data_IF_204514044905
#
_entry.id   IF_204514044905
#
_cell.length_a   1.000
_cell.length_b   1.000
_cell.length_c   1.000
_cell.angle_alpha   90.00
_cell.angle_beta   90.00
_cell.angle_gamma   90.00
#
_symmetry.space_group_name_H-M   'P 1'
#
loop_
_entity.id
_entity.type
_entity.pdbx_description
1 polymer ?
#
# COMPACT_ATOMS: atom_id res chain seq x y z
N UNK A 1 -17.92 -5.56 22.85
CA UNK A 1 -18.33 -6.07 21.70
C UNK A 1 -17.84 -5.60 21.02
N UNK A 2 -17.15 -5.75 19.50
CA UNK A 2 -16.99 -5.32 18.49
C UNK A 2 -18.07 -5.39 17.85
N UNK A 3 -18.70 -4.07 17.33
CA UNK A 3 -19.84 -4.42 16.90
C UNK A 3 -20.01 -3.76 15.29
N UNK A 4 -20.80 -3.50 14.83
CA UNK A 4 -21.70 -2.96 13.46
C UNK A 4 -20.60 -1.33 12.99
N UNK A 5 -20.54 -0.83 13.73
CA UNK A 5 -19.68 0.51 14.33
C UNK A 5 -18.51 0.28 13.70
N UNK A 6 -17.54 -0.46 14.43
CA UNK A 6 -16.18 -0.69 13.74
C UNK A 6 -16.45 -1.17 12.50
N UNK A 7 -17.34 -2.15 12.31
CA UNK A 7 -17.02 -2.59 10.46
C UNK A 7 -17.24 -1.71 9.76
N UNK A 8 -18.62 -1.05 9.76
CA UNK A 8 -18.59 0.44 9.07
C UNK A 8 -17.43 1.06 9.09
N UNK A 9 -16.48 1.26 9.98
CA UNK A 9 -15.35 2.53 10.46
C UNK A 9 -14.28 1.59 9.36
N UNK A 10 -13.82 0.48 9.68
CA UNK A 10 -12.97 0.41 8.88
C UNK A 10 -12.99 -0.51 7.48
N UNK A 11 -14.51 -0.45 6.98
CA UNK A 11 -14.61 -0.51 5.88
C UNK A 11 -14.53 0.53 5.26
N UNK A 12 -14.72 1.72 5.61
CA UNK A 12 -15.10 3.04 5.14
C UNK A 12 -13.41 3.54 4.73
N UNK A 13 -12.79 2.94 5.85
CA UNK A 13 -10.99 3.76 5.81
C UNK A 13 -10.49 2.51 4.87
N UNK A 14 -11.16 0.82 4.57
CA UNK A 14 -10.18 0.58 3.81
C UNK A 14 -11.17 0.99 2.09
N UNK A 15 -12.19 1.48 1.54
CA UNK A 15 -12.37 2.12 0.45
C UNK A 15 -11.93 3.49 0.15
N UNK A 16 -11.89 4.32 1.58
CA UNK A 16 -11.17 5.70 1.04
C UNK A 16 -9.51 5.65 0.27
N UNK A 17 -8.81 4.33 1.19
CA UNK A 17 -7.34 4.03 0.83
C UNK A 17 -6.95 3.45 -0.10
N UNK A 18 -8.23 2.72 -0.97
CA UNK A 18 -7.93 1.71 -2.21
C UNK A 18 -8.44 3.07 -3.45
N UNK A 19 -8.89 3.81 -3.11
CA UNK A 19 -9.06 5.19 -4.08
C UNK A 19 -7.97 5.80 -4.03
N UNK A 20 -7.51 5.88 -2.73
CA UNK A 20 -6.24 6.53 -3.10
C UNK A 20 -4.63 6.16 -3.82
N UNK A 21 -4.99 4.73 -3.93
CA UNK A 21 -3.72 3.60 -3.98
C UNK A 21 -3.91 3.83 -5.79
N UNK A 22 -5.08 3.98 -5.86
CA UNK A 22 -5.43 4.07 -7.53
C UNK A 22 -5.29 5.55 -8.37
N UNK A 23 -5.67 6.71 -7.47
CA UNK A 23 -4.77 7.93 -7.61
C UNK A 23 -3.33 8.14 -7.45
N UNK A 24 -2.68 7.08 -7.45
CA UNK A 24 -0.73 7.88 -7.13
C UNK A 24 -0.73 6.91 -8.66
N UNK A 25 -1.46 6.58 -9.44
CA UNK A 25 -1.07 6.38 -11.03
C UNK A 25 -1.37 7.10 -11.95
N UNK A 26 -2.95 8.13 -11.82
CA UNK A 26 -3.45 9.06 -12.25
C UNK A 26 -2.34 10.21 -13.15
N UNK A 27 -2.23 10.69 -14.32
CA UNK A 27 -1.48 11.70 -15.11
C UNK A 27 0.06 10.76 -15.54
N UNK A 28 0.45 9.90 -14.79
CA UNK A 28 1.72 9.35 -14.69
C UNK A 28 1.67 8.76 -16.31
N UNK A 29 3.14 8.46 -16.68
CA UNK A 29 3.22 7.54 -17.92
C UNK A 29 3.15 6.33 -17.80
N UNK A 30 3.13 5.70 -18.66
CA UNK A 30 3.75 3.79 -18.53
C UNK A 30 4.67 3.21 -18.22
N UNK A 31 5.51 4.44 -18.81
CA UNK A 31 6.91 4.17 -18.22
C UNK A 31 6.87 4.23 -16.75
N UNK A 32 6.29 5.35 -16.06
CA UNK A 32 7.01 5.97 -14.55
C UNK A 32 6.16 4.71 -13.20
N UNK A 33 4.48 4.36 -14.01
CA UNK A 33 4.12 3.52 -12.90
C UNK A 33 4.68 1.95 -13.40
N UNK A 34 5.63 1.44 -14.17
CA UNK A 34 6.08 0.45 -14.27
C UNK A 34 7.76 0.24 -13.70
N UNK A 35 8.36 1.21 -14.09
CA UNK A 35 9.82 1.51 -13.83
C UNK A 35 10.21 1.16 -12.24
N UNK A 36 11.36 0.61 -12.11
CA UNK A 36 11.87 0.76 -10.58
C UNK A 36 12.33 1.22 -9.96
N UNK A 37 11.87 1.72 -9.01
CA UNK A 37 11.61 3.09 -8.60
C UNK A 37 12.98 2.74 -7.24
N UNK A 38 13.09 1.44 -6.57
CA UNK A 38 13.76 1.28 -5.67
C UNK A 38 14.90 0.24 -5.74
N UNK A 39 16.14 0.17 -5.04
CA UNK A 39 16.69 -1.48 -5.41
C UNK A 39 16.33 -2.41 -5.51
N UNK A 40 15.12 -2.62 -4.90
CA UNK A 40 14.48 -4.00 -5.15
C UNK A 40 13.43 -3.99 -6.08
N UNK A 41 13.14 -3.06 -6.51
CA UNK A 41 12.35 -2.99 -8.08
C UNK A 41 10.67 -2.50 -7.72
N UNK A 42 10.75 -2.11 -6.90
CA UNK A 42 9.53 -1.70 -6.09
C UNK A 42 8.86 -0.38 -7.52
N UNK A 43 7.42 -0.65 -7.27
CA UNK A 43 6.93 0.56 -8.82
C UNK A 43 5.44 0.18 -8.33
N UNK A 44 4.82 1.22 -9.13
CA UNK A 44 3.29 1.76 -8.41
C UNK A 44 2.77 0.97 -8.83
N UNK A 45 2.56 0.43 -10.20
CA UNK A 45 1.83 -0.60 -10.81
C UNK A 45 1.80 -2.13 -10.22
N UNK A 46 2.82 -2.34 -9.67
CA UNK A 46 3.26 -3.51 -9.01
C UNK A 46 2.66 -3.68 -7.58
N UNK A 47 2.48 -2.62 -7.23
CA UNK A 47 2.18 -2.67 -5.64
C UNK A 47 0.38 -2.56 -5.99
N UNK A 48 -0.49 -2.21 -7.53
CA UNK A 48 -1.53 -2.38 -7.13
C UNK A 48 -1.94 -3.98 -7.67
N UNK A 49 -0.92 -4.62 -8.64
CA UNK A 49 -0.98 -5.77 -8.43
C UNK A 49 -1.31 -6.77 -7.13
N UNK A 50 -0.02 -6.25 -6.06
CA UNK A 50 0.21 -6.98 -4.80
C UNK A 50 -1.19 -6.89 -3.90
N UNK A 51 -1.98 -5.81 -3.97
CA UNK A 51 -3.12 -5.34 -3.52
C UNK A 51 -4.36 -6.09 -3.91
N UNK A 52 -4.24 -6.25 -4.81
CA UNK A 52 -4.99 -6.83 -5.63
C UNK A 52 -5.72 -8.48 -5.78
N UNK A 53 -3.85 -9.30 -5.10
CA UNK A 53 -3.74 -10.53 -4.45
C UNK A 53 -3.99 -11.08 -3.15
N UNK A 54 -3.58 -9.74 -2.72
CA UNK A 54 -3.84 -9.93 -0.96
C UNK A 54 -5.00 -9.91 -0.82
N UNK A 55 -6.15 -9.06 -1.45
CA UNK A 55 -7.53 -8.56 -0.87
C UNK A 55 -8.55 -9.71 -1.47
N UNK A 56 -8.48 -10.28 -2.59
CA UNK A 56 -9.18 -11.20 -3.03
C UNK A 56 -8.32 -12.73 -2.40
N UNK A 57 -7.63 -12.75 -1.43
CA UNK A 57 -7.24 -14.18 -0.50
C UNK A 57 -7.63 -13.63 0.90
N UNK A 58 -7.62 -12.88 1.60
CA UNK A 58 -8.10 -12.35 2.85
C UNK A 58 -9.61 -12.25 2.60
N UNK A 59 -10.08 -11.29 1.83
CA UNK A 59 -11.70 -11.15 1.53
C UNK A 59 -12.34 -12.17 0.56
N UNK A 60 -12.07 -13.02 0.60
CA UNK A 60 -12.41 -14.24 -0.72
C UNK A 60 -11.99 -15.15 -0.20
N UNK A 61 -11.04 -15.79 -0.07
CA UNK A 61 -11.06 -17.22 -0.08
C UNK A 61 -11.02 -17.85 1.45
N UNK A 62 -10.54 -16.91 2.45
CA UNK A 62 -10.50 -17.37 3.79
C UNK A 62 -11.76 -17.23 4.16
N UNK A 63 -12.79 -16.73 3.14
CA UNK A 63 -14.22 -16.35 4.25
C UNK A 63 -15.17 -17.80 3.08
N UNK A 64 -14.36 -18.86 2.13
CA UNK A 64 -15.24 -19.04 1.52
C UNK A 64 -16.10 -18.55 0.42
N UNK A 65 -15.45 -17.26 0.08
CA UNK A 65 -15.96 -16.74 -0.85
C UNK A 65 -14.46 -16.84 -2.09
N UNK A 66 -14.29 -17.30 -2.72
CA UNK A 66 -13.25 -16.95 -3.77
C UNK A 66 -13.62 -15.74 -4.85
N UNK A 67 -12.86 -15.25 -5.01
CA UNK A 67 -12.77 -14.58 -6.24
C UNK A 67 -12.95 -15.09 -7.46
N UNK A 68 -13.63 -15.12 -8.68
CA UNK A 68 -14.39 -15.80 -8.85
C UNK A 68 -12.86 -15.69 -10.67
N UNK A 69 -11.99 -15.47 -10.41
CA UNK A 69 -11.39 -14.93 -11.41
C UNK A 69 -10.09 -15.55 -11.28
N UNK A 70 -9.28 -16.05 -12.06
CA UNK A 70 -7.79 -16.52 -11.42
C UNK A 70 -6.94 -15.50 -10.49
N UNK A 71 -5.99 -15.57 -9.33
CA UNK A 71 -5.56 -15.17 -8.66
C UNK A 71 -4.26 -15.49 -8.46
N UNK A 72 -2.76 -15.34 -8.49
CA UNK A 72 -1.91 -15.72 -7.73
C UNK A 72 -1.54 -16.28 -6.39
N UNK A 73 -1.52 -17.52 -6.53
CA UNK A 73 -1.13 -18.08 -4.95
C UNK A 73 0.23 -18.06 -4.05
N UNK A 74 -0.44 -17.56 -2.63
CA UNK A 74 0.62 -16.81 -1.76
C UNK A 74 1.79 -18.59 -1.13
N UNK A 75 0.80 -19.87 -1.66
CA UNK A 75 1.82 -21.01 -1.90
C UNK A 75 2.40 -21.14 -3.16
N UNK A 76 2.50 -20.32 -3.93
CA UNK A 76 3.16 -20.56 -5.17
C UNK A 76 4.73 -20.55 -5.41
N UNK A 77 5.47 -21.00 -6.48
CA UNK A 77 6.65 -21.01 -6.32
C UNK A 77 7.10 -19.29 -6.52
N UNK A 78 8.55 -19.07 -6.12
CA UNK A 78 9.23 -17.84 -6.07
C UNK A 78 8.75 -16.78 -6.83
N UNK A 79 8.35 -17.21 -8.22
CA UNK A 79 8.41 -17.16 -9.95
C UNK A 79 7.06 -16.13 -9.64
N UNK A 80 6.19 -17.34 -9.39
CA UNK A 80 4.78 -16.71 -9.15
C UNK A 80 4.23 -15.54 -8.27
N UNK A 81 4.93 -15.59 -6.77
CA UNK A 81 5.14 -14.75 -5.76
C UNK A 81 5.94 -13.52 -6.63
N UNK A 82 7.07 -13.37 -6.87
CA UNK A 82 7.64 -12.05 -7.61
C UNK A 82 6.76 -11.43 -8.86
N UNK A 83 6.51 -12.42 -9.52
CA UNK A 83 5.16 -12.07 -10.91
C UNK A 83 3.95 -11.11 -10.41
N UNK A 84 3.98 -11.32 -8.72
CA UNK A 84 2.74 -10.35 -8.39
C UNK A 84 2.96 -9.17 -7.60
N UNK A 85 4.17 -8.43 -8.20
CA UNK A 85 5.04 -7.22 -7.89
C UNK A 85 5.45 -6.60 -8.90
N UNK A 86 4.71 -7.14 -10.29
CA UNK A 86 5.37 -6.17 -11.28
C UNK A 86 4.57 -6.33 -12.26
N UNK A 87 4.28 -5.67 -13.50
CA UNK A 87 3.61 -5.57 -14.79
C UNK A 87 4.24 -5.90 -15.79
N UNK A 88 4.10 -6.59 -16.43
CA UNK A 88 4.88 -7.45 -18.02
C UNK A 88 4.44 -6.46 -18.75
N UNK A 89 5.17 -6.02 -20.26
CA UNK A 89 4.68 -5.61 -21.34
C UNK A 89 3.01 -5.92 -21.63
N UNK A 90 3.21 -7.33 -21.59
CA UNK A 90 1.61 -7.51 -22.22
C UNK A 90 0.03 -7.27 -21.00
N UNK A 91 0.47 -6.72 -19.99
CA UNK A 91 -0.59 -6.94 -19.15
C UNK A 91 -0.52 -5.12 -19.27
N UNK A 92 -2.13 -5.20 -19.66
CA UNK A 92 -1.95 -3.45 -19.68
C UNK A 92 -2.78 -2.69 -18.06
N UNK A 93 -2.40 -1.40 -18.06
CA UNK A 93 -2.44 -0.79 -16.52
C UNK A 93 -3.84 -1.09 -16.69
N UNK A 94 -4.64 -0.28 -17.73
CA UNK A 94 -6.21 -0.65 -17.22
C UNK A 94 -6.94 -1.91 -16.83
N UNK A 95 -6.55 -2.68 -17.75
CA UNK A 95 -6.74 -4.17 -16.95
C UNK A 95 -6.61 -4.91 -15.40
N UNK A 96 -5.09 -4.24 -15.37
CA UNK A 96 -4.83 -4.23 -13.85
C UNK A 96 -5.73 -3.46 -12.96
N UNK A 97 -5.74 -2.26 -12.72
CA UNK A 97 -7.01 -1.18 -12.24
C UNK A 97 -8.22 -1.99 -12.16
N UNK A 98 -8.32 -2.27 -13.63
CA UNK A 98 -9.98 -2.56 -13.51
C UNK A 98 -9.89 -4.05 -12.71
N UNK A 99 -9.16 -5.01 -12.60
CA UNK A 99 -8.96 -5.96 -11.91
C UNK A 99 -9.18 -5.53 -10.34
N UNK A 100 -8.03 -4.24 -9.84
CA UNK A 100 -8.53 -4.71 -8.68
C UNK A 100 -9.88 -4.12 -8.45
N UNK A 101 -10.18 -2.95 -9.53
CA UNK A 101 -12.04 -2.46 -8.78
C UNK A 101 -12.53 -3.78 -8.67
N UNK A 102 -12.33 -4.69 -9.11
CA UNK A 102 -13.76 -5.78 -9.65
C UNK A 102 -13.06 -7.01 -7.89
N UNK A 103 -12.32 -6.67 -7.94
CA UNK A 103 -11.54 -7.13 -6.03
C UNK A 103 -12.35 -6.86 -5.28
N UNK A 104 -12.11 -5.00 -5.12
CA UNK A 104 -12.95 -4.06 -3.95
C UNK A 104 -14.13 -4.64 -4.37
N UNK A 105 -15.26 -4.90 -5.54
CA UNK A 105 -16.81 -4.91 -5.80
C UNK A 105 -16.81 -6.37 -4.64
N UNK A 106 -16.11 -7.58 -4.68
CA UNK A 106 -16.66 -8.92 -4.30
C UNK A 106 -16.16 -8.68 -2.99
N UNK A 107 -14.80 -8.38 -2.83
CA UNK A 107 -14.64 -8.27 -0.91
C UNK A 107 -15.36 -7.20 -0.06
N UNK A 108 -16.49 -6.14 -0.98
CA UNK A 108 -17.29 -5.12 -0.27
C UNK A 108 -18.62 -6.05 -0.40
N UNK A 109 -18.90 -7.01 -1.27
CA UNK A 109 -19.86 -7.86 -1.01
C UNK A 109 -19.83 -8.85 -0.11
N UNK A 110 -18.49 -9.36 0.25
CA UNK A 110 -18.08 -10.45 1.84
C UNK A 110 -18.22 -9.52 2.38
N UNK A 111 -17.40 -8.59 2.97
CA UNK A 111 -17.94 -7.61 3.71
C UNK A 111 -19.50 -7.22 4.70
N UNK A 112 -19.76 -6.95 3.55
CA UNK A 112 -21.83 -6.49 3.46
C UNK A 112 -22.33 -7.91 4.21
N UNK A 113 -21.99 -9.03 3.93
CA UNK A 113 -22.89 -10.44 4.13
C UNK A 113 -22.37 -11.07 5.20
N UNK A 114 -21.23 -10.71 5.74
CA UNK A 114 -20.81 -11.25 7.38
C UNK A 114 -20.89 -10.04 8.08
N UNK A 115 -21.15 -11.29 9.29
CA UNK A 115 -20.92 -10.26 10.63
C UNK A 115 -19.65 -9.94 11.31
N UNK A 116 -19.39 -8.90 11.29
CA UNK A 116 -17.83 -8.34 12.11
C UNK A 116 -17.16 -9.46 12.71
N UNK A 117 -17.72 -10.51 13.74
CA UNK A 117 -17.56 -11.66 13.98
C UNK A 117 -17.37 -12.75 13.63
N UNK A 118 -17.70 -13.15 12.57
CA UNK A 118 -17.65 -14.14 11.77
C UNK A 118 -16.51 -14.77 11.22
N UNK A 119 -16.17 -16.22 11.59
CA UNK A 119 -15.01 -17.00 11.41
C UNK A 119 -14.44 -17.07 10.71
N UNK A 120 -12.63 -17.13 10.06
CA UNK A 120 -12.68 -17.62 9.28
C UNK A 120 -11.25 -18.32 9.70
N UNK A 121 -9.97 -18.44 8.66
CA UNK A 121 -9.12 -19.76 8.93
C UNK A 121 -7.72 -19.08 7.94
N UNK A 122 -6.60 -18.60 8.54
CA UNK A 122 -5.62 -18.04 8.21
C UNK A 122 -4.33 -19.08 8.22
N UNK A 123 -4.23 -20.25 7.47
CA UNK A 123 -3.31 -20.80 7.62
C UNK A 123 -1.74 -21.00 7.87
N UNK A 124 -1.43 -19.81 7.23
CA UNK A 124 0.12 -19.52 7.38
C UNK A 124 0.06 -18.14 9.07
N UNK A 125 -0.80 -17.78 9.43
CA UNK A 125 -0.63 -16.93 10.95
C UNK A 125 -0.80 -17.93 11.95
N UNK A 126 0.29 -17.16 12.81
CA UNK A 126 0.77 -17.92 14.52
C UNK A 126 -0.34 -18.10 14.80
N UNK A 127 -1.67 -17.35 14.74
CA UNK A 127 -3.36 -17.78 15.07
C UNK A 127 -4.04 -18.03 13.90
N UNK A 128 -4.20 -19.41 13.78
CA UNK A 128 -4.99 -19.57 12.36
C UNK A 128 -6.44 -18.92 12.09
N UNK A 129 -7.02 -19.29 13.41
CA UNK A 129 -8.49 -19.22 13.48
C UNK A 129 -8.41 -17.53 13.84
N UNK A 130 -9.19 -17.09 13.03
CA UNK A 130 -9.61 -15.54 12.89
C UNK A 130 -11.01 -14.89 12.59
N UNK A 131 -11.81 -13.88 12.81
CA UNK A 131 -12.23 -13.14 12.21
C UNK A 131 -12.46 -12.20 11.46
N UNK A 132 -13.67 -12.02 11.13
CA UNK A 132 -13.53 -10.94 10.33
C UNK A 132 -12.77 -9.89 10.49
N UNK A 133 -13.05 -8.83 11.80
CA UNK A 133 -12.71 -8.08 12.25
C UNK A 133 -10.96 -8.13 12.07
N UNK A 134 -10.18 -9.34 12.51
CA UNK A 134 -8.91 -9.49 12.08
C UNK A 134 -8.60 -9.44 11.13
N UNK A 135 -9.24 -9.65 9.97
CA UNK A 135 -8.46 -10.08 8.28
C UNK A 135 -9.00 -8.28 7.91
N UNK A 136 -10.14 -7.86 8.21
CA UNK A 136 -10.08 -6.48 7.87
C UNK A 136 -9.07 -5.31 8.44
N UNK A 137 -8.83 -5.96 9.68
CA UNK A 137 -7.63 -4.54 10.28
C UNK A 137 -6.22 -4.89 9.57
N UNK A 138 -6.02 -6.44 9.23
CA UNK A 138 -5.06 -6.83 7.99
C UNK A 138 -4.77 -5.64 6.67
N UNK A 139 -5.73 -6.37 6.10
CA UNK A 139 -6.01 -5.39 4.56
C UNK A 139 -6.07 -3.96 4.62
N UNK A 140 -6.70 -3.70 5.56
CA UNK A 140 -6.73 -1.90 5.70
C UNK A 140 -4.97 -1.80 6.09
N UNK A 141 -4.24 -2.16 7.53
CA UNK A 141 -3.00 -1.96 7.21
C UNK A 141 -2.23 -2.24 6.32
N UNK A 142 -1.98 -3.48 6.00
CA UNK A 142 -1.43 -4.13 4.24
C UNK A 142 -1.70 -2.48 3.29
N UNK A 143 -2.96 -2.15 3.19
CA UNK A 143 -3.30 -1.49 1.62
C UNK A 143 -2.39 -0.22 2.31
N UNK A 144 -2.32 0.24 3.63
CA UNK A 144 -2.22 1.52 4.24
C UNK A 144 -0.56 1.70 4.46
N UNK A 145 0.09 0.75 4.77
CA UNK A 145 1.46 1.00 4.39
C UNK A 145 2.04 0.71 3.26
N UNK A 146 1.42 -0.06 1.94
CA UNK A 146 1.51 0.25 0.57
C UNK A 146 1.49 2.15 -0.14
N UNK A 147 0.16 2.27 0.74
CA UNK A 147 0.27 3.48 0.68
C UNK A 147 1.07 4.62 0.62
N UNK A 148 1.74 4.65 1.61
CA UNK A 148 2.89 5.41 2.09
C UNK A 148 3.70 5.05 1.52
N UNK A 149 3.98 3.79 0.97
CA UNK A 149 5.50 3.56 -0.03
C UNK A 149 4.57 4.23 -1.49
N UNK A 150 3.58 4.28 -1.89
CA UNK A 150 3.17 5.00 -3.09
C UNK A 150 3.38 6.33 -2.78
N UNK A 151 2.68 6.94 -1.54
CA UNK A 151 3.21 8.44 -1.59
C UNK A 151 4.47 8.56 -1.83
N UNK A 152 5.90 8.23 -1.59
CA UNK A 152 6.93 8.73 -1.16
C UNK A 152 7.18 8.29 -2.47
N UNK A 153 6.55 7.53 -3.04
CA UNK A 153 7.18 7.03 -4.97
C UNK A 153 6.58 8.22 -6.07
N UNK A 154 5.23 8.62 -5.56
CA UNK A 154 4.92 9.86 -6.03
C UNK A 154 4.82 11.14 -6.38
N UNK A 155 5.72 11.16 -4.73
CA UNK A 155 6.68 12.90 -4.70
C UNK A 155 8.13 12.96 -5.53
N UNK A 156 8.57 11.59 -5.23
CA UNK A 156 9.95 11.75 -6.03
C UNK A 156 9.33 11.82 -7.95
N UNK A 157 7.91 10.82 -8.41
CA UNK A 157 8.40 11.22 -9.66
C UNK A 157 8.11 12.47 -10.34
N UNK A 158 6.60 13.08 -9.19
CA UNK A 158 6.02 14.29 -10.49
C UNK A 158 5.47 15.73 -9.19
N UNK A 159 6.19 15.21 -7.85
CA UNK A 159 6.06 16.17 -6.89
C UNK A 159 4.75 15.84 -6.16
N UNK A 160 3.73 15.33 -6.80
CA UNK A 160 2.23 15.06 -5.73
C UNK A 160 2.20 14.50 -4.88
N UNK A 161 1.73 15.22 -3.77
CA UNK A 161 1.33 14.37 -2.74
C UNK A 161 -0.37 14.12 -1.97
N UNK A 162 -0.74 13.83 -1.43
CA UNK A 162 -2.17 13.55 -0.59
C UNK A 162 -2.57 12.59 -1.65
N UNK A 163 -3.85 12.70 -1.06
CA UNK A 163 -4.44 11.18 -1.09
C UNK A 163 -5.75 11.43 -2.25
N UNK A 164 -5.82 12.63 -2.82
CA UNK A 164 -6.68 12.96 -4.28
C UNK A 164 -6.10 14.29 -5.03
N UNK A 165 -6.24 14.62 -6.30
CA UNK A 165 -5.96 15.77 -6.94
C UNK A 165 -6.29 16.82 -6.19
N UNK A 166 -6.67 17.06 -5.59
CA UNK A 166 -6.53 18.13 -4.60
C UNK A 166 -6.11 18.40 -3.46
N UNK A 167 -5.23 17.58 -3.04
CA UNK A 167 -4.25 17.18 -1.55
C UNK A 167 -3.08 18.31 -1.81
N UNK A 168 -2.72 17.96 -2.81
CA UNK A 168 -1.54 18.26 -3.37
C UNK A 168 -0.94 19.86 -2.70
N UNK A 169 -1.74 20.54 -2.65
CA UNK A 169 -2.11 22.25 -2.67
C UNK A 169 -2.77 22.84 -1.19
N UNK A 170 -3.30 21.43 -0.33
CA UNK A 170 -3.62 21.99 1.18
C UNK A 170 -3.57 22.94 2.04
N UNK A 171 -1.53 23.21 1.87
CA UNK A 171 -1.00 24.12 2.77
C UNK A 171 -0.37 25.56 2.02
N UNK A 172 -0.88 25.59 0.63
CA UNK A 172 -1.10 26.45 -0.22
C UNK A 172 0.94 27.21 -0.22
N UNK A 173 1.32 26.67 -0.10
CA UNK A 173 3.09 26.64 -0.08
C UNK A 173 3.56 26.36 -1.41
N UNK A 174 4.61 27.29 -1.64
CA UNK A 174 5.26 27.69 -3.06
C UNK A 174 6.66 26.66 -3.12
N UNK A 175 6.83 26.41 -4.09
CA UNK A 175 8.40 25.71 -4.48
C UNK A 175 9.39 26.40 -3.65
N UNK A 176 9.65 27.66 -3.44
CA UNK A 176 10.71 28.44 -2.63
C UNK A 176 10.36 27.96 -0.83
N UNK A 177 8.90 27.55 -0.68
CA UNK A 177 9.12 27.68 1.14
C UNK A 177 9.20 26.27 0.81
N UNK A 178 9.16 24.95 0.40
CA UNK A 178 10.04 23.77 0.14
C UNK A 178 11.60 23.42 -0.10
N UNK A 179 11.49 24.53 -1.04
CA UNK A 179 13.38 24.31 -0.94
C UNK A 179 14.02 24.57 0.38
N UNK A 180 13.78 25.95 0.72
CA UNK A 180 14.05 26.20 2.18
C UNK A 180 14.10 25.31 3.18
N UNK A 181 12.99 24.75 3.25
CA UNK A 181 12.69 24.09 4.45
C UNK A 181 13.57 22.58 3.50
N UNK A 182 13.54 22.16 2.68
CA UNK A 182 14.35 20.96 2.53
C UNK A 182 16.32 21.08 3.14
N UNK A 183 16.40 22.81 2.56
CA UNK A 183 18.03 23.11 2.66
C UNK A 183 17.95 23.21 4.42
N UNK A 184 17.07 23.73 5.40
CA UNK A 184 16.64 23.38 7.11
C UNK A 184 17.00 21.95 7.57
N UNK A 185 16.32 20.92 7.04
CA UNK A 185 16.59 19.49 7.18
C UNK A 185 17.66 19.00 7.12
N UNK A 186 18.38 19.51 5.45
CA UNK A 186 19.58 18.68 5.54
C UNK A 186 20.55 19.58 6.42
N UNK A 187 20.99 20.69 6.46
CA UNK A 187 21.85 21.53 7.49
C UNK A 187 21.60 20.51 8.93
N UNK A 188 20.46 20.57 9.18
CA UNK A 188 20.32 19.75 10.71
C UNK A 188 20.71 18.00 10.85
N UNK A 189 20.60 17.75 9.64
CA UNK A 189 21.19 16.40 9.52
C UNK A 189 22.58 15.99 9.41
N UNK A 190 22.98 17.12 8.69
CA UNK A 190 24.59 17.36 8.77
C UNK A 190 25.32 17.68 9.89
N UNK A 191 24.46 18.24 11.11
CA UNK A 191 24.96 19.07 12.08
C UNK A 191 25.28 18.07 13.15
N UNK A 192 24.19 16.76 12.89
CA UNK A 192 23.73 16.12 13.71
C UNK A 192 24.68 14.63 13.60
N UNK A 193 25.04 14.92 12.24
CA UNK A 193 25.95 13.54 12.05
C UNK A 193 27.67 13.90 12.28
N UNK A 194 28.04 15.26 12.05
CA UNK A 194 29.11 15.37 12.68
C UNK A 194 29.65 15.88 14.27
N UNK A 195 28.55 16.45 15.08
CA UNK A 195 28.26 15.79 16.73
C UNK A 195 28.72 14.67 16.87
N UNK A 196 28.25 13.67 16.14
CA UNK A 196 28.28 12.17 16.60
C UNK A 196 29.47 11.57 16.12
N UNK A 197 30.16 11.73 14.64
CA UNK A 197 31.86 11.72 14.82
C UNK A 197 32.54 12.08 15.54
N UNK A 198 32.08 13.51 16.02
CA UNK A 198 33.67 13.99 17.50
C UNK A 198 33.26 12.97 18.71
N UNK A 199 32.11 12.73 19.23
CA UNK A 199 31.72 11.99 20.40
C UNK A 199 32.72 10.24 20.19
N UNK A 200 32.37 9.93 18.99
CA UNK A 200 32.87 9.00 18.62
C UNK A 200 34.07 8.73 18.21
N UNK A 201 35.10 9.37 18.14
CA UNK A 201 36.60 9.63 18.12
C UNK A 201 37.27 10.05 19.23
N UNK A 202 36.29 10.81 19.98
CA UNK A 202 36.75 10.74 21.54
C UNK A 202 36.70 10.05 22.54
N UNK A 203 36.13 8.64 22.76
CA UNK A 203 36.00 7.73 23.17
C UNK A 203 36.77 6.82 22.86
N UNK A 204 37.45 6.56 22.12
CA UNK A 204 39.06 5.57 21.77
C UNK A 204 40.14 6.49 22.36
N UNK A 205 39.55 5.81 24.12
CA UNK A 205 41.66 6.17 25.29
C UNK A 205 41.74 4.48 25.26
N UNK A 206 43.27 4.88 25.39
CA UNK A 206 43.92 3.75 25.69
C UNK A 206 43.97 2.48 26.39
#
# INVERSE_FOLDING_TARGET
>A
MIDEFAKEYLHGDLRWIREAMVWKLDGLSEYDVRRPLTPTGTNLLGLIKHLTTTEAWYLGEIFGRPFPEPVPRWDGDEAALSANMWATEDESRAEIIGRYRRVWAHSDATIDALAIDAPGHVPWWPRPDVKLFNVLVHVLTETTRHAGHADILREQLDGATGVSAGDSDELGRDAAFWESRRAEIERAARAADTANTAEGAGAVKP
#
